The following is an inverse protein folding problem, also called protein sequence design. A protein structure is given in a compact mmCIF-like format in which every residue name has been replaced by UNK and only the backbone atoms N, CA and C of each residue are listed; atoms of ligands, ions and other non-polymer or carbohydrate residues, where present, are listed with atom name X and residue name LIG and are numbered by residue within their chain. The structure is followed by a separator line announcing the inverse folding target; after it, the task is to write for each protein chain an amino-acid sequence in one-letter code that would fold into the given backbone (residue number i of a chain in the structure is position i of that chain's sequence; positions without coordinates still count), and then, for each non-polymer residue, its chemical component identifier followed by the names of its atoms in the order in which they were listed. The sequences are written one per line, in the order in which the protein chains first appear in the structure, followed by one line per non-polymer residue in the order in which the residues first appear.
data_IF_954159383645
#
_entry.id   IF_954159383645
#
_cell.length_a   1.000
_cell.length_b   1.000
_cell.length_c   1.000
_cell.angle_alpha   90.00
_cell.angle_beta   90.00
_cell.angle_gamma   90.00
#
_symmetry.space_group_name_H-M   'P 1'
#
loop_
_entity.id
_entity.type
_entity.pdbx_description
1 polymer ?
#
# COMPACT_ATOMS: atom_id res chain seq x y z
N UNK A 1 -19.99 7.05 6.75
CA UNK A 1 -19.44 6.75 5.67
C UNK A 1 -18.51 6.55 5.59
N UNK A 2 -18.67 4.82 4.84
CA UNK A 2 -17.60 3.31 5.02
C UNK A 2 -16.40 3.35 3.90
N UNK A 3 -15.18 4.08 4.42
CA UNK A 3 -14.29 4.25 3.86
C UNK A 3 -13.03 2.91 3.71
N UNK A 4 -13.35 2.27 3.00
CA UNK A 4 -11.80 0.85 2.63
C UNK A 4 -10.34 1.94 2.09
N UNK A 5 -9.51 2.00 3.16
CA UNK A 5 -8.01 1.96 3.11
C UNK A 5 -6.93 1.27 2.51
N UNK A 6 -6.47 0.92 1.75
CA UNK A 6 -5.62 -0.29 1.10
C UNK A 6 -4.26 0.44 0.91
N UNK A 7 -3.25 -0.39 0.75
CA UNK A 7 -1.62 0.20 1.00
C UNK A 7 -0.86 -1.27 0.32
N UNK A 8 0.19 -0.85 -0.12
CA UNK A 8 1.27 -2.27 -0.62
C UNK A 8 0.89 -3.06 -0.80
N UNK A 9 -0.01 -2.94 -2.14
CA UNK A 9 -0.37 -4.33 -3.25
C UNK A 9 0.88 -4.54 -3.88
N UNK A 10 1.81 -4.09 -4.28
CA UNK A 10 2.79 -4.92 -5.27
C UNK A 10 2.83 -5.82 -6.10
N UNK A 11 1.92 -5.36 -7.38
CA UNK A 11 1.79 -6.24 -8.27
C UNK A 11 1.01 -7.49 -8.05
N UNK A 12 0.50 -7.81 -7.02
CA UNK A 12 0.06 -8.88 -6.54
C UNK A 12 -1.85 -8.80 -6.36
N UNK A 13 -1.84 -9.18 -7.47
CA UNK A 13 -3.35 -9.01 -8.26
C UNK A 13 -4.20 -10.34 -7.46
N UNK A 14 -3.53 -11.41 -7.34
CA UNK A 14 -4.59 -12.54 -6.54
C UNK A 14 -4.91 -12.26 -5.18
N UNK A 15 -4.22 -11.42 -4.46
CA UNK A 15 -4.34 -10.52 -3.58
C UNK A 15 -5.29 -9.14 -3.14
N UNK A 16 -5.27 -8.42 -4.28
CA UNK A 16 -5.79 -6.97 -4.58
C UNK A 16 -7.69 -7.69 -4.69
N UNK A 17 -7.50 -8.35 -6.37
CA UNK A 17 -9.13 -9.01 -6.42
C UNK A 17 -9.83 -9.97 -5.17
N UNK A 18 -8.91 -10.50 -4.32
CA UNK A 18 -9.65 -11.14 -2.93
C UNK A 18 -10.24 -9.86 -1.94
N UNK A 19 -9.83 -8.65 -2.28
CA UNK A 19 -10.08 -7.91 -0.93
C UNK A 19 -10.43 -6.66 -1.70
N UNK A 20 -10.82 -6.61 -2.84
CA UNK A 20 -11.94 -5.84 -3.84
C UNK A 20 -13.07 -6.65 -3.48
N UNK A 21 -13.48 -7.68 -3.99
CA UNK A 21 -14.36 -8.30 -3.87
C UNK A 21 -14.95 -8.45 -2.32
N UNK A 22 -13.83 -8.76 -1.22
CA UNK A 22 -14.90 -8.45 0.44
C UNK A 22 -14.68 -7.00 0.54
N UNK A 23 -14.65 -5.90 -0.05
CA UNK A 23 -15.06 -4.62 0.10
C UNK A 23 -15.80 -4.16 -0.22
N UNK A 24 -16.35 -4.63 -1.73
CA UNK A 24 -17.82 -4.55 -2.57
C UNK A 24 -19.04 -5.44 -1.51
N UNK A 25 -18.71 -6.58 -1.07
CA UNK A 25 -19.68 -7.21 -0.23
C UNK A 25 -19.88 -6.46 0.64
N UNK A 26 -19.05 -5.56 1.61
CA UNK A 26 -19.21 -5.29 2.73
C UNK A 26 -19.95 -3.52 2.62
N UNK A 27 -19.86 -3.31 0.83
CA UNK A 27 -20.47 -1.80 0.68
C UNK A 27 -19.77 -0.89 1.04
N UNK A 28 -18.53 -1.12 1.18
CA UNK A 28 -17.85 0.49 1.65
C UNK A 28 -18.67 1.84 0.43
N UNK A 29 -18.22 2.83 0.71
CA UNK A 29 -19.24 3.85 -0.15
C UNK A 29 -17.73 4.31 -0.76
N UNK A 30 -16.33 4.38 -0.57
CA UNK A 30 -15.23 4.75 -1.23
C UNK A 30 -14.32 3.80 -0.91
N UNK A 31 -13.10 3.50 -1.34
CA UNK A 31 -11.72 3.27 -1.40
C UNK A 31 -10.77 3.92 -2.00
N UNK A 32 -10.02 4.14 -1.32
CA UNK A 32 -8.93 4.67 -1.18
C UNK A 32 -7.56 4.25 -1.18
N UNK A 33 -6.57 4.47 -1.73
CA UNK A 33 -4.98 3.40 -2.29
C UNK A 33 -3.75 4.33 -1.79
N UNK A 34 -3.10 3.99 -0.56
CA UNK A 34 -1.97 4.52 -0.52
C UNK A 34 -0.36 4.10 -1.01
N UNK A 35 -0.76 3.45 -2.38
CA UNK A 35 0.44 3.43 -3.51
C UNK A 35 1.15 1.84 -3.04
N UNK A 36 2.40 1.90 -3.85
CA UNK A 36 3.22 0.85 -3.90
C UNK A 36 2.51 -0.24 -4.69
N UNK A 37 1.57 0.42 -5.78
CA UNK A 37 0.52 -0.37 -6.66
C UNK A 37 1.60 -1.85 -7.25
N UNK A 38 2.49 -1.14 -7.59
CA UNK A 38 3.76 -2.44 -8.47
C UNK A 38 4.64 -2.43 -7.55
N UNK A 39 5.69 -3.11 -8.12
CA UNK A 39 6.63 -3.69 -7.35
C UNK A 39 6.57 -5.22 -6.69
N UNK A 40 7.84 -5.86 -6.66
CA UNK A 40 8.05 -7.12 -6.21
C UNK A 40 6.98 -8.46 -7.10
N UNK A 41 5.83 -7.99 -7.00
CA UNK A 41 4.75 -9.07 -7.69
C UNK A 41 5.08 -9.38 -9.41
N UNK A 42 3.89 -10.23 -9.82
CA UNK A 42 4.66 -10.57 -11.16
C UNK A 42 3.02 -9.58 -11.90
N UNK A 43 2.28 -9.29 -11.41
CA UNK A 43 1.31 -8.71 -12.52
C UNK A 43 1.44 -7.17 -12.08
N UNK A 44 1.97 -5.85 -12.64
CA UNK A 44 1.93 -4.94 -12.26
C UNK A 44 1.05 -4.17 -13.15
N UNK A 45 0.18 -4.27 -14.46
CA UNK A 45 0.01 -3.76 -15.19
C UNK A 45 -1.66 -3.90 -14.99
N UNK A 46 -2.23 -5.39 -14.40
CA UNK A 46 -3.32 -5.45 -14.14
C UNK A 46 -3.63 -4.92 -12.47
N UNK A 47 -2.75 -5.20 -11.87
CA UNK A 47 -2.93 -4.07 -10.79
C UNK A 47 -3.58 -2.54 -10.53
N UNK A 48 -2.51 -1.96 -11.67
CA UNK A 48 -2.75 -0.83 -11.82
C UNK A 48 -4.09 -0.79 -12.25
N UNK A 49 -4.60 -1.02 -13.67
CA UNK A 49 -5.66 -0.91 -14.41
C UNK A 49 -7.07 -1.45 -13.13
N UNK A 50 -6.89 -2.29 -12.43
CA UNK A 50 -7.73 -2.78 -10.98
C UNK A 50 -7.99 -1.53 -10.02
N UNK A 51 -7.09 -0.84 -10.14
CA UNK A 51 -6.84 0.11 -9.06
C UNK A 51 -7.66 1.61 -9.57
N UNK A 52 -6.99 1.75 -10.93
CA UNK A 52 -7.84 3.16 -11.55
C UNK A 52 -9.63 2.98 -11.98
N UNK A 53 -9.92 1.51 -11.71
CA UNK A 53 -11.01 1.23 -12.12
C UNK A 53 -11.84 1.14 -10.54
N UNK A 54 -11.40 1.09 -9.58
CA UNK A 54 -12.34 0.57 -8.27
C UNK A 54 -12.12 1.39 -7.28
N UNK A 55 -11.15 2.51 -7.47
CA UNK A 55 -10.38 3.45 -6.32
C UNK A 55 -10.83 4.91 -6.21
N UNK A 56 -11.35 5.61 -5.29
CA UNK A 56 -11.86 6.99 -6.08
C UNK A 56 -10.34 8.41 -5.79
N UNK A 57 -9.45 7.34 -4.75
CA UNK A 57 -7.86 8.73 -4.46
C UNK A 57 -6.59 7.74 -4.17
N UNK A 58 -5.96 7.98 -4.73
CA UNK A 58 -4.38 7.18 -4.90
C UNK A 58 -3.65 8.19 -4.93
N UNK A 59 -2.86 8.17 -3.79
CA UNK A 59 -1.01 8.63 -4.04
C UNK A 59 -0.42 7.96 -4.35
N UNK A 60 0.69 8.44 -4.71
CA UNK A 60 2.34 7.51 -5.30
C UNK A 60 3.04 6.94 -3.71
N UNK A 61 3.10 5.41 -3.95
CA UNK A 61 4.48 5.14 -3.10
C UNK A 61 5.84 5.32 -3.72
N UNK A 62 6.56 4.42 -3.08
CA UNK A 62 7.88 4.43 -3.53
C UNK A 62 8.40 3.53 -4.76
N UNK A 63 8.32 2.67 -4.49
CA UNK A 63 7.98 1.55 -5.64
C UNK A 63 7.58 2.54 -6.78
N UNK A 64 6.23 2.82 -6.72
CA UNK A 64 5.71 3.10 -7.63
C UNK A 64 6.41 4.45 -8.99
N UNK A 65 7.36 5.09 -7.73
CA UNK A 65 7.78 6.52 -8.16
C UNK A 65 8.99 5.97 -8.61
N UNK A 66 9.66 4.82 -7.89
CA UNK A 66 10.80 4.08 -8.47
C UNK A 66 10.86 3.92 -10.09
N UNK A 67 9.40 2.96 -10.69
CA UNK A 67 9.36 2.33 -11.63
C UNK A 67 9.52 3.60 -12.73
N UNK A 68 8.97 5.00 -12.22
CA UNK A 68 9.07 6.00 -13.25
C UNK A 68 10.04 7.03 -13.03
N UNK A 69 11.16 6.57 -12.32
CA UNK A 69 12.25 6.99 -12.15
C UNK A 69 12.58 8.63 -11.35
N UNK A 70 11.32 8.86 -10.63
CA UNK A 70 11.47 9.97 -9.79
C UNK A 70 12.12 9.49 -7.83
N UNK A 71 12.46 8.18 -7.89
CA UNK A 71 13.33 7.37 -6.93
C UNK A 71 13.95 6.66 -7.10
N UNK A 72 15.28 7.14 -6.62
CA UNK A 72 16.87 6.35 -6.97
C UNK A 72 16.47 5.15 -6.38
N UNK A 73 16.63 3.51 -7.07
CA UNK A 73 16.03 2.40 -6.59
C UNK A 73 17.62 1.96 -5.92
N UNK A 74 18.80 2.84 -5.99
CA UNK A 74 19.77 2.33 -5.31
C UNK A 74 20.10 2.52 -3.46
N UNK A 75 18.25 3.10 -3.06
CA UNK A 75 18.04 3.20 -1.73
C UNK A 75 17.53 2.14 -1.60
N UNK A 76 17.09 0.52 -2.30
CA UNK A 76 16.03 -0.15 -2.17
C UNK A 76 16.81 -1.29 -2.06
N UNK A 77 16.58 -2.07 -1.51
CA UNK A 77 17.20 -3.48 -1.02
C UNK A 77 17.79 -4.45 -2.28
N UNK A 78 18.14 -5.40 -2.48
CA UNK A 78 18.51 -6.06 -3.71
C UNK A 78 17.12 -7.11 -4.63
N UNK A 79 16.28 -7.49 -3.72
CA UNK A 79 14.89 -7.76 -4.18
C UNK A 79 14.16 -6.79 -4.84
N UNK A 80 14.10 -5.77 -3.99
CA UNK A 80 13.11 -4.43 -4.15
C UNK A 80 13.96 -4.50 -5.86
N UNK A 81 15.56 -3.82 -5.90
CA UNK A 81 15.89 -3.14 -6.70
C UNK A 81 15.43 -4.40 -8.22
N UNK A 82 15.73 -5.30 -7.95
CA UNK A 82 15.80 -6.38 -9.08
C UNK A 82 14.15 -5.93 -9.55
N UNK A 83 12.98 -6.53 -8.80
CA UNK A 83 11.59 -6.42 -8.92
C UNK A 83 11.30 -4.83 -9.64
N UNK A 84 11.75 -4.21 -9.23
CA UNK A 84 11.30 -2.71 -9.77
C UNK A 84 11.80 -2.66 -11.05
N UNK A 85 13.03 -2.92 -11.48
CA UNK A 85 13.69 -3.10 -12.75
C UNK A 85 13.13 -4.02 -13.96
N UNK A 86 12.32 -5.08 -12.97
CA UNK A 86 11.66 -5.95 -13.71
C UNK A 86 10.39 -5.44 -14.08
N UNK A 87 9.76 -4.75 -13.42
CA UNK A 87 8.15 -3.85 -13.55
C UNK A 87 8.52 -3.10 -14.61
N UNK A 88 9.38 -2.31 -14.66
CA UNK A 88 9.84 -1.30 -15.70
C UNK A 88 10.06 -1.69 -16.70
N UNK A 89 10.72 -2.71 -17.69
CA UNK A 89 10.52 -3.71 -18.56
C UNK A 89 9.27 -3.58 -18.87
N UNK A 90 8.27 -3.77 -18.11
CA UNK A 90 6.75 -4.83 -18.10
C UNK A 90 5.92 -3.43 -18.28
N UNK A 91 5.84 -2.53 -17.31
CA UNK A 91 4.53 -1.64 -17.66
C UNK A 91 4.34 -1.04 -18.67
N UNK A 92 3.22 -0.76 -18.68
CA UNK A 92 3.16 -0.36 -20.72
C UNK A 92 2.79 1.52 -20.06
N UNK A 93 3.18 2.29 -21.36
CA UNK A 93 3.09 3.51 -21.00
C UNK A 93 1.87 4.27 -20.89
N UNK A 94 0.63 4.03 -20.84
CA UNK A 94 -1.13 4.43 -20.28
C UNK A 94 -0.63 4.05 -18.75
N UNK A 95 0.08 3.13 -18.31
CA UNK A 95 0.45 2.89 -17.08
C UNK A 95 1.28 3.34 -16.29
N UNK A 96 2.61 3.81 -16.83
CA UNK A 96 3.44 4.72 -16.88
C UNK A 96 3.14 6.02 -16.59
N UNK A 97 2.29 6.75 -17.34
CA UNK A 97 1.48 7.66 -17.35
C UNK A 97 0.63 7.91 -16.06
N UNK A 98 -0.08 7.29 -16.06
CA UNK A 98 -0.77 6.94 -14.61
C UNK A 98 0.14 7.13 -13.76
N UNK A 99 0.92 6.21 -13.01
CA UNK A 99 2.16 6.42 -12.12
C UNK A 99 2.43 8.20 -11.96
N UNK A 100 3.07 8.74 -13.11
CA UNK A 100 3.70 9.96 -12.92
C UNK A 100 2.63 10.80 -12.41
N UNK A 101 1.51 10.83 -12.25
CA UNK A 101 0.16 11.62 -12.16
C UNK A 101 -0.11 11.54 -10.59
N UNK A 102 0.22 10.79 -10.47
CA UNK A 102 -0.15 10.18 -8.62
C UNK A 102 0.48 11.26 -7.53
N UNK A 103 -0.31 11.58 -6.73
CA UNK A 103 0.15 12.93 -5.87
C UNK A 103 0.93 11.71 -4.68
N UNK A 104 1.36 13.10 -3.70
CA UNK A 104 2.14 12.42 -2.86
C UNK A 104 1.64 12.52 -2.07
N UNK A 105 0.44 12.87 -1.67
CA UNK A 105 -0.55 13.20 -0.24
C UNK A 105 -1.98 14.23 -1.17
N UNK A 106 -2.98 13.24 -0.25
CA UNK A 106 -4.36 14.01 -0.14
C UNK A 106 -4.36 13.74 1.41
N UNK A 107 -5.77 15.23 1.49
CA UNK A 107 -6.33 15.03 2.50
C UNK A 107 -7.97 15.11 2.03
N UNK A 108 -8.59 14.62 3.18
CA UNK A 108 -10.32 14.64 2.56
C UNK A 108 -11.24 14.43 4.08
N UNK A 109 -12.08 14.84 4.35
CA UNK A 109 -13.15 14.71 5.31
C UNK A 109 -12.13 14.82 6.68
N UNK A 110 -11.56 16.14 6.98
CA UNK A 110 -10.51 15.69 8.12
C UNK A 110 -9.68 14.09 8.51
N UNK A 111 -9.27 14.13 7.03
CA UNK A 111 -8.26 12.52 7.39
C UNK A 111 -7.31 13.18 6.03
N UNK A 112 -5.99 12.50 6.40
CA UNK A 112 -4.80 12.74 5.85
C UNK A 112 -4.67 11.40 5.00
N UNK A 113 -4.19 11.29 3.86
CA UNK A 113 -3.69 9.99 3.34
C UNK A 113 -2.15 10.48 2.81
N UNK A 114 -0.89 9.56 3.16
CA UNK A 114 0.46 9.58 2.61
C UNK A 114 0.92 8.11 2.47
N UNK A 115 1.98 7.87 1.69
CA UNK A 115 2.51 6.12 1.66
C UNK A 115 3.10 6.22 2.45
N UNK A 116 3.89 7.05 3.00
CA UNK A 116 4.98 7.19 3.95
C UNK A 116 5.44 7.61 5.31
N UNK A 117 5.22 9.06 5.43
CA UNK A 117 5.14 10.38 6.54
C UNK A 117 4.43 11.63 6.14
N UNK A 118 3.77 11.99 7.15
CA UNK A 118 2.95 13.27 6.35
C UNK A 118 3.96 14.42 6.89
N UNK A 119 5.52 14.40 7.36
CA UNK A 119 6.78 15.28 7.57
C UNK A 119 7.06 15.49 6.15
N UNK A 120 8.00 14.16 5.43
CA UNK A 120 8.87 14.52 4.18
C UNK A 120 7.88 13.18 3.69
N UNK A 121 6.74 13.16 3.03
CA UNK A 121 6.76 11.76 2.41
C UNK A 121 7.16 11.65 1.42
N UNK A 122 7.99 12.21 0.76
CA UNK A 122 8.80 11.87 -0.70
C UNK A 122 10.34 11.41 -0.14
N UNK A 123 10.80 11.24 1.22
CA UNK A 123 11.79 10.56 1.87
C UNK A 123 11.55 9.52 2.40
N UNK A 124 10.46 8.76 1.95
CA UNK A 124 10.15 7.14 2.24
C UNK A 124 10.68 6.76 3.67
N UNK A 125 10.59 7.34 4.58
CA UNK A 125 11.11 7.10 5.73
C UNK A 125 9.85 5.96 6.69
N UNK A 126 9.66 5.16 7.29
CA UNK A 126 9.10 4.59 7.87
C UNK A 126 9.01 5.03 9.24
N UNK A 127 7.92 5.11 9.58
CA UNK A 127 6.98 4.81 11.04
C UNK A 127 6.79 3.38 12.11
N UNK A 128 7.43 2.98 13.15
CA UNK A 128 7.47 1.63 13.17
C UNK A 128 6.87 1.66 15.26
N UNK A 129 7.42 3.03 15.75
CA UNK A 129 6.90 2.65 16.86
C UNK A 129 6.34 4.03 17.38
N UNK A 130 5.36 4.12 18.58
CA UNK A 130 4.98 5.44 19.38
C UNK A 130 5.71 6.77 19.40
N UNK A 131 7.05 6.23 19.96
CA UNK A 131 8.14 7.30 19.61
C UNK A 131 8.51 7.70 18.25
N UNK A 132 8.99 7.19 17.19
CA UNK A 132 8.98 7.93 15.93
C UNK A 132 8.08 8.54 15.44
N UNK A 133 6.65 7.86 15.76
CA UNK A 133 5.22 8.76 15.67
C UNK A 133 5.32 10.13 15.92
N UNK A 134 5.68 10.46 17.41
CA UNK A 134 5.38 11.64 18.18
C UNK A 134 5.87 13.01 17.44
N UNK A 135 7.10 12.88 16.78
CA UNK A 135 7.08 14.18 15.60
C UNK A 135 5.80 14.27 15.01
N UNK A 136 5.84 13.09 14.00
CA UNK A 136 4.61 13.06 12.43
C UNK A 136 3.47 13.67 13.25
N UNK A 137 3.04 14.14 14.54
CA UNK A 137 1.79 14.86 14.78
C UNK A 137 1.78 16.10 14.40
N UNK A 138 3.07 16.51 14.52
CA UNK A 138 3.16 18.05 14.44
C UNK A 138 3.15 18.79 12.91
N UNK A 139 2.99 17.63 12.13
CA UNK A 139 2.74 17.86 10.02
C UNK A 139 1.78 17.51 9.96
N UNK A 140 0.78 17.58 10.80
CA UNK A 140 -0.96 17.18 9.84
C UNK A 140 -1.70 17.90 10.69
N UNK A 141 -2.93 18.53 11.15
CA UNK A 141 -4.16 18.83 11.63
C UNK A 141 -5.55 17.97 11.74
N UNK A 142 -5.35 17.38 10.70
CA UNK A 142 -6.25 16.05 10.57
C UNK A 142 -6.87 15.50 11.84
N UNK A 143 -7.67 14.73 11.82
CA UNK A 143 -8.07 13.73 13.18
C UNK A 143 -6.91 12.38 12.88
N UNK A 144 -7.41 12.25 11.41
CA UNK A 144 -5.79 10.91 11.34
C UNK A 144 -5.48 10.89 10.20
N UNK A 145 -3.95 10.53 10.21
CA UNK A 145 -3.42 10.22 9.18
C UNK A 145 -3.08 8.61 8.79
N UNK A 146 -3.36 8.44 7.81
CA UNK A 146 -3.27 6.81 7.30
C UNK A 146 -1.89 6.44 6.40
N UNK A 147 -1.09 5.50 6.54
CA UNK A 147 -0.09 5.16 6.22
C UNK A 147 -0.05 3.73 5.83
N UNK A 148 1.18 3.61 4.92
CA UNK A 148 1.21 2.17 4.11
C UNK A 148 2.83 1.84 4.83
N UNK A 149 3.84 1.58 3.94
CA UNK A 149 5.21 1.29 3.21
C UNK A 149 5.76 0.11 4.13
N UNK A 150 5.50 0.22 5.32
CA UNK A 150 6.30 -0.35 6.43
C UNK A 150 5.92 -1.98 6.49
N UNK A 151 4.05 -2.17 5.62
CA UNK A 151 3.44 -3.02 5.61
C UNK A 151 2.78 -3.76 7.32
N UNK A 152 3.09 -3.66 8.09
CA UNK A 152 2.80 -3.94 9.30
C UNK A 152 1.67 -3.08 10.05
N UNK A 153 0.01 -3.24 10.05
CA UNK A 153 -0.37 -2.91 10.91
C UNK A 153 -0.72 -2.74 12.08
N UNK A 154 -0.15 -0.88 12.05
CA UNK A 154 -0.13 -0.28 13.56
C UNK A 154 -1.19 1.01 13.18
N UNK A 155 -1.30 1.16 15.31
CA UNK A 155 -2.13 2.48 15.28
C UNK A 155 -1.36 3.07 16.24
N UNK A 156 -1.22 4.59 16.36
CA UNK A 156 -0.30 5.26 16.83
C UNK A 156 -1.44 6.24 17.51
N UNK A 157 -1.06 6.59 18.55
CA UNK A 157 -2.09 8.46 19.10
C UNK A 157 -1.57 9.20 19.84
N UNK A 158 -1.51 10.41 19.63
CA UNK A 158 -0.94 11.18 20.12
C UNK A 158 -1.40 11.93 21.65
N UNK A 159 -1.26 13.19 22.49
CA UNK A 159 -1.86 13.01 23.85
C UNK A 159 -3.25 14.30 23.40
N UNK A 160 -3.22 14.89 22.46
CA UNK A 160 -4.41 15.22 21.82
C UNK A 160 -5.42 14.70 20.91
N UNK A 161 -5.10 13.15 21.08
CA UNK A 161 -6.08 11.75 20.54
C UNK A 161 -5.90 11.99 18.61
N UNK A 162 -5.52 12.88 17.85
CA UNK A 162 -4.90 12.56 16.66
C UNK A 162 -4.26 11.11 16.43
N UNK A 163 -4.61 10.26 15.45
CA UNK A 163 -3.98 9.09 14.87
C UNK A 163 -3.36 9.03 13.71
N UNK A 164 -2.23 8.47 13.87
CA UNK A 164 -1.21 7.80 12.81
C UNK A 164 -2.08 6.50 12.31
N UNK A 165 -2.22 5.82 11.26
CA UNK A 165 -3.11 4.50 10.87
C UNK A 165 -2.35 3.84 10.04
N UNK A 166 -0.96 2.55 10.29
CA UNK A 166 -0.58 2.13 9.48
C UNK A 166 -1.94 0.81 8.64
N UNK A 167 -1.92 0.33 7.58
CA UNK A 167 -2.67 -0.44 7.20
C UNK A 167 -2.80 -1.33 6.72
N UNK A 168 -1.69 -1.62 6.91
CA UNK A 168 -0.75 -3.41 6.39
C UNK A 168 -0.22 -3.14 5.32
N UNK A 169 -0.46 -3.95 4.69
CA UNK A 169 -0.07 -4.61 3.16
C UNK A 169 -1.08 -5.36 2.76
N UNK A 170 -1.74 -4.98 1.14
CA UNK A 170 -2.82 -6.26 0.65
C UNK A 170 -1.38 -7.06 0.06
N UNK A 171 -0.53 -6.93 -0.42
CA UNK A 171 0.33 -7.92 -1.76
C UNK A 171 1.84 -8.54 -0.71
N UNK A 172 2.11 -7.90 0.30
CA UNK A 172 3.18 -8.25 0.68
C UNK A 172 3.43 -7.81 2.34
N UNK A 173 2.51 -8.34 3.49
CA UNK A 173 2.72 -8.53 4.75
C UNK A 173 3.89 -8.65 5.60
N UNK A 174 4.05 -8.09 6.59
CA UNK A 174 5.58 -7.81 6.81
C UNK A 174 5.28 -8.00 8.44
N UNK A 175 3.99 -8.63 9.14
CA UNK A 175 3.73 -8.70 10.35
C UNK A 175 4.07 -10.34 10.88
N UNK A 176 4.34 -11.34 10.07
CA UNK A 176 4.06 -12.99 10.19
C UNK A 176 2.05 -13.73 9.96
N UNK A 177 1.79 -12.88 9.63
CA UNK A 177 0.68 -13.00 8.98
C UNK A 177 0.92 -13.01 7.46
N UNK A 178 0.24 -14.00 6.67
CA UNK A 178 0.40 -13.59 5.15
C UNK A 178 -0.65 -13.50 4.56
N UNK A 179 -1.67 -13.20 5.77
CA UNK A 179 -3.20 -12.45 4.94
C UNK A 179 -3.17 -11.28 4.66
N UNK A 180 -3.85 -11.21 3.28
CA UNK A 180 -3.86 -9.37 3.04
C UNK A 180 -4.52 -8.93 4.16
N UNK A 181 -4.06 -7.41 4.02
CA UNK A 181 -4.26 -6.31 4.99
C UNK A 181 -4.64 -5.12 4.80
N UNK A 182 -6.12 -4.60 5.36
CA UNK A 182 -6.49 -3.47 4.97
C UNK A 182 -6.98 -2.81 6.24
N UNK A 183 -7.87 -1.33 6.13
CA UNK A 183 -8.64 -0.65 7.25
C UNK A 183 -9.81 -0.34 6.41
N UNK A 184 -10.95 -0.47 7.22
CA UNK A 184 -12.16 -0.25 6.99
C UNK A 184 -12.21 0.80 7.87
N UNK A 185 -13.02 2.05 7.66
CA UNK A 185 -13.25 3.23 8.68
C UNK A 185 -14.45 3.70 8.47
N UNK A 186 -15.26 3.60 9.73
CA UNK A 186 -16.47 4.44 9.54
C UNK A 186 -16.47 5.62 9.89
N UNK A 187 -16.30 6.79 9.27
CA UNK A 187 -16.13 8.18 9.18
C UNK A 187 -17.86 8.83 10.43
N UNK A 188 -18.18 8.50 10.31
CA UNK A 188 -19.31 8.72 11.64
C UNK A 188 -19.82 8.07 12.86
N UNK A 189 -19.44 6.91 12.85
CA UNK A 189 -18.89 6.44 14.14
C UNK A 189 -17.82 6.07 14.82
N UNK A 190 -16.99 6.86 13.54
CA UNK A 190 -15.31 6.63 14.19
C UNK A 190 -14.73 5.41 14.22
N UNK A 191 -15.51 4.24 13.75
CA UNK A 191 -15.12 2.76 13.92
C UNK A 191 -13.64 2.65 13.27
N UNK A 192 -12.90 2.02 13.79
CA UNK A 192 -11.98 0.95 12.79
C UNK A 192 -12.07 0.10 12.40
N UNK A 193 -11.59 -0.59 11.58
CA UNK A 193 -11.78 -2.26 11.86
C UNK A 193 -10.28 -2.88 10.79
N UNK A 194 -9.62 -2.99 11.42
CA UNK A 194 -8.69 -4.09 10.68
C UNK A 194 -8.76 -5.25 9.89
N UNK A 195 -8.95 -5.38 8.63
CA UNK A 195 -9.32 -7.03 7.73
C UNK A 195 -8.36 -7.21 7.51
N UNK A 196 -8.54 -8.57 7.00
CA UNK A 196 -7.58 -9.33 6.91
C UNK A 196 -7.85 -10.56 5.84
N UNK A 197 -7.18 -10.94 5.00
CA UNK A 197 -8.15 -11.81 3.54
C UNK A 197 -7.30 -12.81 3.06
N UNK A 198 -8.18 -14.15 3.08
CA UNK A 198 -7.08 -15.03 2.30
C UNK A 198 -7.10 -14.88 0.99
N UNK A 199 -6.03 -15.40 -0.02
CA UNK A 199 -5.76 -15.27 -1.10
C UNK A 199 -4.79 -16.63 -1.49
N UNK A 200 -5.20 -16.72 -3.36
CA UNK A 200 -4.04 -17.97 -3.42
C UNK A 200 -3.02 -17.20 -3.85
N UNK A 201 -2.25 -17.62 -2.49
CA UNK A 201 -0.57 -16.95 -2.62
C UNK A 201 0.36 -18.43 -3.26
N UNK A 202 -0.27 -19.34 -3.73
CA UNK A 202 0.31 -20.24 -4.65
C UNK A 202 0.32 -20.19 -6.20
N UNK A 203 -0.75 -19.60 -6.29
CA UNK A 203 -1.15 -19.08 -7.50
C UNK A 203 -0.27 -17.56 -7.88
N UNK A 204 0.40 -16.77 -6.99
CA UNK A 204 1.27 -15.50 -6.76
C UNK A 204 2.55 -16.47 -7.13
N UNK A 205 2.94 -17.19 -6.54
CA UNK A 205 4.04 -18.02 -6.09
C UNK A 205 4.48 -18.52 -7.68
N UNK A 206 3.56 -19.49 -8.42
CA UNK A 206 3.72 -19.56 -9.77
C UNK A 206 3.99 -18.50 -10.81
N UNK A 207 3.33 -17.40 -10.17
CA UNK A 207 3.34 -16.43 -11.22
C UNK A 207 4.80 -15.77 -11.25
N UNK A 208 5.45 -15.24 -10.17
CA UNK A 208 5.93 -14.86 -9.74
C UNK A 208 7.96 -16.00 -10.41
N UNK A 209 7.40 -17.11 -10.25
CA UNK A 209 8.56 -18.20 -10.72
C UNK A 209 8.51 -17.58 -12.46
N UNK A 210 7.61 -17.97 -12.94
CA UNK A 210 7.00 -18.06 -14.58
C UNK A 210 8.00 -16.69 -15.26
N UNK A 211 8.13 -15.32 -14.18
CA UNK A 211 8.09 -14.25 -14.56
C UNK A 211 9.30 -13.97 -14.83
N UNK A 212 10.49 -15.15 -14.19
CA UNK A 212 11.97 -15.14 -13.63
C UNK A 212 12.15 -14.44 -12.58
N UNK A 213 11.22 -13.63 -12.00
CA UNK A 213 11.27 -13.11 -10.66
C UNK A 213 12.30 -13.59 -9.33
N UNK A 214 12.94 -13.51 -8.55
CA UNK A 214 13.53 -14.05 -7.32
C UNK A 214 12.43 -14.93 -6.93
N UNK A 215 12.75 -16.33 -6.72
CA UNK A 215 11.73 -17.05 -5.94
C UNK A 215 11.71 -16.86 -4.25
N UNK A 216 12.62 -16.60 -3.59
CA UNK A 216 12.31 -15.50 -2.42
C UNK A 216 11.28 -14.66 -2.83
N UNK A 217 11.18 -14.07 -3.49
CA UNK A 217 9.78 -13.13 -3.05
C UNK A 217 8.09 -13.59 -2.81
N UNK A 218 8.33 -15.29 -3.77
CA UNK A 218 7.05 -15.67 -3.53
C UNK A 218 7.34 -16.69 -2.38
N UNK A 219 8.23 -17.18 -1.81
CA UNK A 219 8.32 -17.87 -0.45
C UNK A 219 8.06 -16.79 0.34
N UNK A 220 8.48 -15.58 1.01
CA UNK A 220 8.23 -14.70 1.87
C UNK A 220 6.79 -14.65 2.09
N UNK A 221 5.91 -14.58 0.87
CA UNK A 221 4.09 -14.33 1.35
C UNK A 221 3.42 -15.33 1.66
N UNK A 222 4.53 -16.78 1.63
CA UNK A 222 3.74 -17.63 2.38
C UNK A 222 3.94 -17.58 4.38
N UNK A 223 4.68 -16.88 4.62
CA UNK A 223 4.93 -16.37 6.12
C UNK A 223 5.02 -15.07 6.59
N UNK A 224 4.29 -14.30 5.45
CA UNK A 224 3.90 -12.65 6.09
C UNK A 224 4.98 -11.78 6.24
N UNK A 225 6.75 -11.96 5.63
CA UNK A 225 7.62 -11.38 5.60
C UNK A 225 8.45 -10.93 4.47
#
# INVERSE_FOLDING_TARGET
MKLAVISDIHSNLEALEAVIREIESEKADKIYCLGDIVGYGPSPNECIDLVKSVTDKVVVGNHDSAVINQTDMMLFNSYARESTEWTRRMIKDENYEYLLNLPLKISDHDLLFVHSTPLIPEDWSYILTQHSAEKHFNYFTEAACFIGHSHRPEMFRSVDQRMIVNVGSIGQPRDGNPKACYVVWDTETNEYELKRKEYDIKSVYKKIVKAGLNEFLGERLMVGR
#
